data_IF_845045942523
#
_entry.id   IF_845045942523
#
_cell.length_a   1.000
_cell.length_b   1.000
_cell.length_c   1.000
_cell.angle_alpha   90.00
_cell.angle_beta   90.00
_cell.angle_gamma   90.00
#
_symmetry.space_group_name_H-M   'P 1'
#
loop_
_entity.id
_entity.type
_entity.pdbx_description
1 polymer ?
#
# COMPACT_ATOMS: atom_id res chain seq x y z
N UNK A 1 8.56 9.18 -1.32
CA UNK A 1 8.95 9.30 -0.02
C UNK A 1 8.32 10.50 0.88
N UNK A 2 6.98 9.82 1.50
CA UNK A 2 6.18 11.09 2.60
C UNK A 2 6.97 10.56 4.35
N UNK A 3 6.41 11.48 4.84
CA UNK A 3 6.22 11.66 6.14
C UNK A 3 5.06 10.43 6.50
N UNK A 4 5.63 9.67 7.36
CA UNK A 4 4.91 8.66 7.70
C UNK A 4 4.26 8.51 9.25
N UNK A 5 2.65 9.27 9.59
CA UNK A 5 2.44 9.53 10.80
C UNK A 5 1.65 8.16 11.41
N UNK A 6 1.46 7.37 10.78
CA UNK A 6 1.00 5.76 11.21
C UNK A 6 1.95 5.14 11.99
N UNK A 7 2.35 5.61 13.08
CA UNK A 7 3.24 4.38 14.02
C UNK A 7 3.36 4.69 15.44
N UNK A 8 3.09 3.45 16.05
CA UNK A 8 2.61 4.00 17.54
C UNK A 8 3.85 4.35 18.48
N UNK A 9 4.09 4.59 19.85
CA UNK A 9 4.61 5.76 20.54
C UNK A 9 5.77 5.05 20.60
N UNK A 10 5.63 3.64 20.73
CA UNK A 10 6.36 2.45 21.31
C UNK A 10 7.86 1.69 19.89
N UNK A 11 7.43 2.34 19.09
CA UNK A 11 8.11 2.27 17.77
C UNK A 11 7.56 1.19 16.71
N UNK A 12 6.74 0.75 16.80
CA UNK A 12 6.00 -0.44 15.79
C UNK A 12 5.50 0.70 14.47
N UNK A 13 5.41 0.32 13.24
CA UNK A 13 4.17 0.43 12.55
C UNK A 13 3.06 0.10 12.35
N UNK A 14 2.38 1.45 11.82
CA UNK A 14 0.87 0.97 11.60
C UNK A 14 0.17 0.63 10.48
N UNK A 15 0.35 -0.49 9.51
CA UNK A 15 0.03 -0.83 8.10
C UNK A 15 -1.58 -1.00 7.95
N UNK A 16 -1.97 -0.72 6.92
CA UNK A 16 -3.47 -0.74 6.63
C UNK A 16 -4.04 -2.02 6.43
N UNK A 17 -5.28 -2.63 6.39
CA UNK A 17 -5.98 -3.57 6.15
C UNK A 17 -5.67 -4.11 4.97
N UNK A 18 -5.01 -5.53 5.24
CA UNK A 18 -4.87 -6.00 3.69
C UNK A 18 -3.16 -5.91 3.59
N UNK A 19 -2.46 -5.10 4.11
CA UNK A 19 -0.76 -5.22 4.10
C UNK A 19 0.12 -5.46 5.36
N UNK A 20 0.62 -6.67 5.38
CA UNK A 20 1.77 -7.08 6.05
C UNK A 20 3.21 -6.82 6.44
N UNK A 21 3.56 -6.60 7.39
CA UNK A 21 4.80 -6.37 7.72
C UNK A 21 5.54 -8.00 7.29
N UNK A 22 6.26 -8.18 6.43
CA UNK A 22 7.44 -8.72 5.42
C UNK A 22 8.86 -9.35 6.21
N UNK A 23 9.22 -7.95 6.80
CA UNK A 23 10.25 -8.17 7.71
C UNK A 23 10.61 -6.52 8.23
N UNK A 24 11.51 -7.12 9.56
CA UNK A 24 11.73 -6.27 10.47
C UNK A 24 13.40 -5.85 10.55
N UNK A 25 14.32 -4.97 10.72
CA UNK A 25 15.47 -4.83 11.14
C UNK A 25 15.77 -3.12 12.33
N UNK A 26 15.93 -3.76 13.25
CA UNK A 26 15.96 -2.49 14.13
C UNK A 26 17.46 -2.29 14.11
N UNK A 27 18.22 -1.40 14.66
CA UNK A 27 19.32 -0.15 15.34
C UNK A 27 19.61 -0.14 13.46
N UNK A 28 18.85 0.54 13.37
CA UNK A 28 19.05 1.36 11.51
C UNK A 28 19.65 2.97 11.89
N UNK A 29 20.40 3.10 10.71
CA UNK A 29 20.99 4.58 10.61
C UNK A 29 20.53 4.96 9.43
N UNK A 30 19.31 5.97 9.51
CA UNK A 30 18.88 6.77 8.01
C UNK A 30 19.50 7.71 7.91
N UNK A 31 19.94 8.60 7.07
CA UNK A 31 20.98 9.89 6.24
C UNK A 31 20.60 10.25 5.16
N UNK A 32 20.71 10.80 4.76
CA UNK A 32 20.43 11.85 3.89
C UNK A 32 21.57 12.80 3.36
N UNK A 33 21.27 13.09 2.15
CA UNK A 33 22.87 14.01 1.86
C UNK A 33 22.04 14.43 0.26
N UNK A 34 22.95 15.48 -0.28
CA UNK A 34 22.27 16.07 -1.56
C UNK A 34 20.85 16.42 -1.67
N UNK A 35 20.15 16.63 -0.53
CA UNK A 35 18.62 16.79 -0.58
C UNK A 35 18.46 18.31 -1.67
N UNK A 36 17.37 18.47 -2.51
CA UNK A 36 17.59 18.96 -3.32
C UNK A 36 16.83 20.62 -3.00
N UNK A 37 16.01 20.50 -2.08
CA UNK A 37 15.02 21.21 -1.23
C UNK A 37 15.97 21.79 0.40
N UNK A 38 15.80 23.38 0.41
CA UNK A 38 16.18 23.30 1.84
C UNK A 38 15.33 23.23 3.12
N UNK A 39 15.43 21.90 3.99
CA UNK A 39 14.32 21.37 4.78
C UNK A 39 15.60 21.04 6.34
N UNK A 40 15.09 20.84 7.93
CA UNK A 40 15.88 20.46 8.81
C UNK A 40 14.83 19.32 8.83
N UNK A 41 13.97 18.95 8.48
CA UNK A 41 13.47 17.47 8.70
C UNK A 41 14.66 16.13 8.14
N UNK A 42 15.50 16.48 7.11
CA UNK A 42 15.91 15.83 6.55
C UNK A 42 17.97 15.67 7.04
N UNK A 43 17.91 16.50 7.86
CA UNK A 43 19.43 16.88 8.09
C UNK A 43 19.27 15.58 9.27
N UNK A 44 20.94 15.33 9.60
CA UNK A 44 21.37 14.29 10.17
C UNK A 44 21.25 13.11 10.14
N UNK A 45 21.66 12.29 11.02
CA UNK A 45 21.31 10.73 11.36
C UNK A 45 20.30 10.63 12.27
N UNK A 46 19.36 9.36 11.70
CA UNK A 46 18.10 9.01 12.27
C UNK A 46 18.18 7.58 12.94
N UNK A 47 18.01 7.39 13.88
CA UNK A 47 18.15 5.33 14.57
C UNK A 47 16.85 5.46 14.75
N UNK A 48 16.42 4.07 14.48
CA UNK A 48 15.08 2.81 13.78
C UNK A 48 15.15 1.83 13.83
N UNK A 49 13.98 1.96 13.08
CA UNK A 49 13.53 0.31 12.89
C UNK A 49 13.25 0.43 11.64
N UNK A 50 13.54 -0.15 10.60
CA UNK A 50 13.53 -0.61 9.37
C UNK A 50 11.76 -1.44 8.91
N UNK A 51 10.89 -1.78 8.67
CA UNK A 51 9.83 -2.65 8.26
C UNK A 51 10.23 -2.39 6.39
N UNK A 52 9.69 -3.76 6.20
CA UNK A 52 9.20 -4.13 4.46
C UNK A 52 8.04 -4.32 4.64
N UNK A 53 6.99 -4.34 3.71
CA UNK A 53 6.06 -4.34 3.20
C UNK A 53 5.66 -4.89 1.59
N UNK A 54 4.70 -5.48 1.30
CA UNK A 54 5.10 -5.70 -0.34
C UNK A 54 5.06 -4.61 -1.18
N UNK A 55 4.50 -3.12 -0.70
CA UNK A 55 4.54 -1.95 -1.73
C UNK A 55 5.63 -0.67 -1.05
N UNK A 56 5.95 -1.02 -0.04
CA UNK A 56 6.90 0.36 0.88
C UNK A 56 7.77 -0.13 1.45
N UNK A 57 9.24 0.49 1.88
CA UNK A 57 10.06 0.66 3.28
C UNK A 57 9.55 1.52 3.93
N UNK A 58 8.89 1.20 5.11
CA UNK A 58 8.63 1.95 6.14
C UNK A 58 10.07 2.36 6.85
N UNK A 59 10.49 3.44 7.75
CA UNK A 59 11.27 3.41 8.92
C UNK A 59 10.80 4.11 9.63
N UNK A 60 10.73 3.99 10.86
CA UNK A 60 10.23 4.29 12.22
C UNK A 60 11.46 4.89 13.19
N UNK A 61 11.50 6.11 13.74
CA UNK A 61 12.65 6.33 14.54
C UNK A 61 12.57 6.08 15.93
N UNK A 62 13.36 5.62 16.73
CA UNK A 62 13.63 5.29 18.61
C UNK A 62 13.45 6.32 18.78
N UNK A 63 14.05 7.53 18.72
CA UNK A 63 13.71 9.04 18.90
C UNK A 63 12.38 9.77 18.42
N UNK A 64 11.77 10.04 19.84
CA UNK A 64 10.10 10.57 19.46
C UNK A 64 10.33 12.06 19.47
N UNK A 65 11.76 12.43 19.81
CA UNK A 65 12.17 14.01 19.13
C UNK A 65 12.79 14.49 17.83
N UNK A 66 13.42 13.33 16.96
CA UNK A 66 13.55 13.49 16.10
C UNK A 66 13.00 14.01 15.00
N UNK A 67 12.99 14.99 14.35
CA UNK A 67 12.34 16.08 13.33
C UNK A 67 11.39 15.00 12.23
N UNK A 68 12.16 13.61 12.04
CA UNK A 68 11.13 13.31 10.39
C UNK A 68 9.99 12.05 11.16
N UNK A 69 10.84 11.31 12.58
CA UNK A 69 9.47 10.81 13.13
C UNK A 69 9.09 9.01 12.66
N UNK A 70 8.70 9.47 11.41
CA UNK A 70 8.43 8.11 10.63
C UNK A 70 8.00 8.70 9.55
N UNK A 71 8.98 7.73 8.32
CA UNK A 71 8.32 8.00 6.90
C UNK A 71 8.50 6.35 6.16
N UNK A 72 7.34 6.83 5.15
CA UNK A 72 7.43 5.92 4.06
C UNK A 72 8.12 6.19 2.72
N UNK A 73 8.89 4.93 2.33
CA UNK A 73 9.15 4.85 1.02
C UNK A 73 8.92 4.12 -0.01
N UNK A 74 7.89 4.43 -0.46
CA UNK A 74 7.42 3.76 -1.60
C UNK A 74 7.90 3.30 -3.10
N UNK A 75 7.90 1.68 -2.92
CA UNK A 75 9.02 1.32 -4.20
C UNK A 75 9.36 2.09 -5.35
N UNK A 76 8.27 2.22 -5.83
CA UNK A 76 8.21 3.43 -6.98
C UNK A 76 8.93 4.62 -7.43
N UNK A 77 9.20 5.28 -6.44
CA UNK A 77 9.98 6.38 -5.70
C UNK A 77 11.27 6.31 -5.52
N UNK A 78 11.61 5.05 -5.29
CA UNK A 78 13.01 4.61 -5.04
C UNK A 78 13.68 4.45 -6.36
N UNK A 79 15.17 5.07 -6.18
CA UNK A 79 15.92 4.73 -7.62
C UNK A 79 17.54 4.19 -7.30
N UNK A 80 17.88 3.22 -8.39
CA UNK A 80 18.96 3.13 -8.08
C UNK A 80 19.79 2.22 -6.56
N UNK A 81 18.80 1.63 -6.23
CA UNK A 81 19.25 1.19 -4.73
C UNK A 81 20.17 -0.03 -4.96
N UNK A 82 21.49 -0.12 -3.64
CA UNK A 82 22.51 -1.12 -3.92
C UNK A 82 22.75 -0.82 -2.81
N UNK A 83 23.19 -2.38 -2.26
CA UNK A 83 23.75 -3.18 -1.36
C UNK A 83 25.66 -2.61 -0.91
N UNK A 84 26.25 -2.28 -0.09
CA UNK A 84 27.73 -1.99 -0.27
C UNK A 84 28.14 -2.38 0.92
N UNK A 85 28.94 -3.03 0.89
CA UNK A 85 29.65 -4.00 1.76
C UNK A 85 31.24 -3.48 2.47
N UNK A 86 31.23 -2.41 3.25
CA UNK A 86 32.73 -1.90 3.49
C UNK A 86 33.52 -3.14 4.35
N UNK A 87 34.65 -3.30 4.26
CA UNK A 87 35.14 -4.18 5.18
C UNK A 87 35.48 -3.52 6.39
N UNK A 88 35.62 -2.55 6.63
CA UNK A 88 35.75 -1.77 7.99
C UNK A 88 34.83 -1.05 8.73
N UNK A 89 33.52 -0.97 7.99
CA UNK A 89 32.20 -0.22 8.60
C UNK A 89 30.96 -0.79 8.18
N UNK A 90 29.62 -0.77 9.39
CA UNK A 90 28.32 -1.26 8.65
C UNK A 90 28.34 -1.28 7.68
N UNK A 91 28.01 -2.92 6.91
CA UNK A 91 27.09 -2.67 5.50
C UNK A 91 25.45 -1.72 5.59
N UNK A 92 25.43 -0.83 4.34
CA UNK A 92 24.28 0.20 4.35
C UNK A 92 23.93 0.00 2.73
N UNK A 93 22.64 0.38 2.61
CA UNK A 93 21.67 0.28 1.34
C UNK A 93 21.74 1.32 0.90
N UNK A 94 22.42 2.58 -0.05
CA UNK A 94 21.79 3.55 -0.38
C UNK A 94 21.05 3.39 -1.89
N UNK A 95 20.69 4.84 -1.93
CA UNK A 95 19.97 5.26 -3.13
C UNK A 95 19.36 6.65 -2.72
N UNK A 96 18.53 6.44 -4.14
CA UNK A 96 17.90 7.86 -4.63
C UNK A 96 16.42 7.94 -4.07
N UNK A 97 15.45 8.86 -3.84
CA UNK A 97 14.37 8.56 -3.09
C UNK A 97 13.73 10.08 -3.10
N UNK A 98 12.86 10.52 -4.32
CA UNK A 98 11.84 11.63 -4.90
C UNK A 98 10.82 11.52 -4.28
N UNK A 99 10.55 12.78 -3.72
CA UNK A 99 9.20 13.21 -2.65
C UNK A 99 7.87 12.72 -3.16
N UNK A 100 7.19 12.54 -2.21
CA UNK A 100 5.40 11.79 -2.64
C UNK A 100 5.13 13.54 -2.62
N UNK A 101 3.88 13.98 -3.64
CA UNK A 101 3.33 14.99 -4.15
C UNK A 101 2.33 14.95 -2.68
N UNK A 102 2.49 16.26 -1.88
CA UNK A 102 2.00 16.14 -0.30
C UNK A 102 2.61 15.78 0.58
N UNK A 103 3.58 14.62 0.63
CA UNK A 103 4.09 13.87 1.48
C UNK A 103 5.00 14.68 2.59
N UNK A 104 4.54 16.25 2.88
CA UNK A 104 5.75 16.98 3.67
C UNK A 104 7.03 17.25 3.51
N UNK A 105 7.62 16.79 2.38
CA UNK A 105 9.09 17.74 1.74
C UNK A 105 8.46 17.76 0.25
N UNK A 106 9.79 18.32 -0.19
CA UNK A 106 9.74 18.30 -1.92
C UNK A 106 10.81 17.77 -1.89
N UNK A 107 10.94 17.50 -3.30
CA UNK A 107 12.71 17.30 -4.03
C UNK A 107 12.85 15.82 -4.49
N UNK A 108 14.42 15.95 -3.80
CA UNK A 108 15.08 14.58 -4.07
C UNK A 108 15.86 14.18 -3.15
N UNK A 109 16.65 13.22 -2.94
CA UNK A 109 17.54 13.05 -1.74
C UNK A 109 18.46 11.83 -1.73
N UNK A 110 18.95 11.66 -1.58
CA UNK A 110 20.42 10.60 -1.66
C UNK A 110 20.41 9.76 -0.09
N UNK A 111 19.76 8.70 -0.17
CA UNK A 111 19.29 8.24 1.13
C UNK A 111 20.17 7.38 1.51
N UNK A 112 20.88 6.63 3.33
CA UNK A 112 21.62 6.02 3.32
C UNK A 112 21.42 5.34 4.71
N UNK A 113 20.97 3.59 4.32
CA UNK A 113 20.61 3.57 5.40
C UNK A 113 21.78 1.97 5.76
N UNK A 114 22.38 2.29 7.11
CA UNK A 114 23.33 1.62 8.13
C UNK A 114 23.25 0.89 9.16
N UNK A 115 23.38 -0.64 8.56
CA UNK A 115 23.37 -1.61 9.47
C UNK A 115 24.91 -2.00 10.85
N UNK A 116 24.28 -1.33 11.79
CA UNK A 116 25.40 -1.72 12.72
C UNK A 116 25.18 -2.74 13.37
N UNK A 117 24.21 -3.40 13.16
CA UNK A 117 23.92 -4.78 13.92
C UNK A 117 23.61 -5.78 13.03
N UNK A 118 24.02 -5.51 11.81
CA UNK A 118 23.81 -6.80 10.61
C UNK A 118 22.26 -6.19 10.01
N UNK A 119 21.97 -7.48 9.10
CA UNK A 119 21.12 -7.47 8.08
C UNK A 119 20.63 -7.11 7.02
N UNK A 120 21.55 -6.00 6.73
CA UNK A 120 21.62 -5.09 5.38
C UNK A 120 21.17 -5.92 3.94
N UNK A 121 22.41 -7.38 3.86
CA UNK A 121 22.17 -7.82 2.85
C UNK A 121 20.69 -8.63 2.81
N UNK A 122 20.12 -9.03 3.70
CA UNK A 122 18.87 -10.08 3.72
C UNK A 122 17.81 -8.84 3.38
N UNK A 123 18.07 -7.94 4.58
CA UNK A 123 17.12 -6.42 4.10
C UNK A 123 17.10 -6.08 2.86
N UNK A 124 18.33 -5.96 1.80
CA UNK A 124 18.58 -5.67 0.29
C UNK A 124 17.92 -6.27 -0.55
N UNK A 125 18.30 -7.87 -0.46
CA UNK A 125 17.60 -8.85 -1.38
C UNK A 125 15.91 -8.73 -1.40
N UNK A 126 15.71 -8.72 -0.02
CA UNK A 126 14.21 -8.70 -0.51
C UNK A 126 13.45 -7.50 -0.33
N UNK A 127 14.05 -6.12 -0.47
CA UNK A 127 13.95 -5.01 -1.13
C UNK A 127 13.85 -5.04 -2.80
N UNK A 128 14.70 -5.69 -3.38
CA UNK A 128 15.21 -5.38 -4.47
C UNK A 128 14.14 -6.46 -4.84
N UNK A 129 13.68 -7.36 -4.93
CA UNK A 129 12.49 -8.83 -5.06
C UNK A 129 11.04 -7.59 -5.33
N UNK A 130 11.01 -7.77 -4.07
CA UNK A 130 9.47 -6.55 -3.90
C UNK A 130 9.44 -5.59 -4.79
N UNK A 131 10.51 -4.59 -4.57
CA UNK A 131 10.59 -3.50 -6.15
C UNK A 131 10.43 -3.91 -7.07
N UNK A 132 11.27 -4.76 -7.48
CA UNK A 132 10.78 -5.56 -9.27
C UNK A 132 9.33 -6.18 -9.22
N UNK A 133 9.00 -6.41 -8.38
CA UNK A 133 7.55 -7.26 -8.42
C UNK A 133 6.54 -6.10 -8.28
N UNK A 134 6.95 -4.98 -7.92
CA UNK A 134 6.33 -3.75 -7.61
C UNK A 134 6.26 -2.44 -9.07
N UNK A 135 7.37 -2.46 -9.54
CA UNK A 135 7.25 -2.10 -10.80
C UNK A 135 6.98 -2.54 -11.89
N UNK A 136 6.53 -4.03 -11.91
CA UNK A 136 5.86 -4.94 -13.28
C UNK A 136 4.59 -4.92 -12.72
N UNK A 137 3.33 -4.38 -11.98
CA UNK A 137 2.48 -4.12 -11.62
C UNK A 137 2.15 -2.60 -12.22
N UNK A 138 0.76 -2.88 -12.98
CA UNK A 138 0.89 -1.67 -13.29
C UNK A 138 0.69 -0.44 -11.81
N UNK A 139 0.99 0.55 -12.07
CA UNK A 139 0.77 1.55 -11.32
C UNK A 139 -0.79 1.77 -10.36
N UNK A 140 -0.62 1.68 -9.16
CA UNK A 140 -1.81 1.75 -8.75
C UNK A 140 -2.65 3.09 -9.18
N UNK A 141 -3.48 3.70 -9.79
CA UNK A 141 -4.81 4.47 -10.61
C UNK A 141 -5.23 4.67 -8.76
N UNK A 142 -4.35 5.97 -8.45
CA UNK A 142 -5.16 6.65 -7.37
C UNK A 142 -4.34 7.84 -6.96
N UNK A 143 -4.40 9.19 -7.70
CA UNK A 143 -3.77 10.41 -7.25
C UNK A 143 -4.48 11.26 -5.77
N UNK A 144 -4.85 10.38 -4.47
CA UNK A 144 -5.18 11.03 -3.81
C UNK A 144 -4.03 10.84 -2.74
N UNK A 145 -3.85 12.31 -2.11
CA UNK A 145 -2.66 12.85 -1.37
C UNK A 145 -2.85 11.89 -0.33
N UNK A 146 -1.78 11.24 -0.08
CA UNK A 146 -0.98 10.75 1.35
C UNK A 146 -1.97 10.66 2.03
N UNK A 147 -2.95 9.40 2.38
CA UNK A 147 -3.88 8.56 3.25
C UNK A 147 -4.32 7.41 2.38
N UNK A 148 -3.85 6.31 2.30
CA UNK A 148 -4.89 5.05 1.44
C UNK A 148 -3.97 4.83 0.18
N UNK A 149 -2.71 4.20 0.20
CA UNK A 149 -2.61 3.53 -0.92
C UNK A 149 -3.96 2.16 -1.08
N UNK A 150 -4.37 2.08 -2.59
CA UNK A 150 -5.82 1.35 -2.54
C UNK A 150 -5.46 -0.52 -1.76
N UNK A 151 -6.58 -0.44 -1.00
CA UNK A 151 -6.82 -2.31 -0.58
C UNK A 151 -6.76 -2.78 -1.70
N UNK A 152 -5.94 -4.21 -1.86
CA UNK A 152 -6.44 -5.28 -2.64
C UNK A 152 -7.63 -5.83 -2.63
N UNK A 153 -8.54 -5.36 -3.18
CA UNK A 153 -9.96 -5.93 -2.74
C UNK A 153 -11.21 -5.52 -3.78
N UNK A 154 -10.72 -4.79 -4.81
CA UNK A 154 -11.53 -4.85 -5.73
C UNK A 154 -11.72 -5.43 -7.41
N UNK A 155 -11.33 -7.11 -7.56
CA UNK A 155 -12.00 -7.68 -8.15
C UNK A 155 -13.29 -8.19 -8.34
N UNK A 156 -14.15 -7.88 -9.15
CA UNK A 156 -15.76 -8.05 -9.33
C UNK A 156 -16.77 -7.22 -8.89
N UNK A 157 -16.57 -6.61 -9.77
CA UNK A 157 -18.20 -5.40 -9.57
C UNK A 157 -19.06 -5.55 -9.17
N UNK A 158 -19.53 -4.17 -9.00
CA UNK A 158 -21.36 -3.48 -8.48
C UNK A 158 -20.89 -2.30 -8.69
N UNK A 159 -20.60 -1.31 -9.64
CA UNK A 159 -20.47 -0.12 -9.41
C UNK A 159 -22.12 0.55 -9.33
N UNK A 160 -22.44 1.54 -9.54
CA UNK A 160 -24.22 1.89 -9.49
C UNK A 160 -24.16 2.31 -11.19
N UNK A 161 -24.70 1.99 -11.83
CA UNK A 161 -24.42 2.48 -13.28
C UNK A 161 -24.55 3.62 -13.36
N UNK A 162 -23.72 4.74 -14.53
CA UNK A 162 -23.68 5.84 -14.98
C UNK A 162 -24.76 6.41 -15.26
N UNK A 163 -25.06 7.61 -14.54
CA UNK A 163 -26.45 7.86 -14.93
C UNK A 163 -26.12 8.37 -17.54
N UNK A 164 -27.10 8.01 -17.01
CA UNK A 164 -27.37 8.12 -18.99
C UNK A 164 -28.07 9.50 -19.30
N UNK A 165 -27.42 9.79 -20.55
CA UNK A 165 -27.65 11.41 -21.07
C UNK A 165 -29.23 11.93 -21.33
N UNK A 166 -29.24 12.96 -20.97
CA UNK A 166 -30.70 13.43 -20.94
C UNK A 166 -31.27 13.07 -22.73
N UNK A 167 -31.97 12.83 -22.84
CA UNK A 167 -32.62 13.19 -24.09
C UNK A 167 -33.24 11.87 -24.87
N UNK A 168 -34.08 11.30 -25.01
CA UNK A 168 -35.29 10.56 -25.57
C UNK A 168 -36.36 10.77 -25.18
N UNK A 169 -37.19 10.90 -25.77
CA UNK A 169 -38.96 10.54 -25.13
C UNK A 169 -39.27 9.45 -25.58
N UNK A 170 -39.62 8.76 -24.38
CA UNK A 170 -40.18 7.48 -24.91
C UNK A 170 -41.59 7.61 -25.12
N UNK A 171 -41.93 6.52 -25.68
CA UNK A 171 -43.50 6.55 -26.09
C UNK A 171 -44.52 6.16 -25.40
N UNK A 172 -45.21 6.40 -24.91
CA UNK A 172 -46.30 6.46 -23.73
C UNK A 172 -47.19 4.88 -23.67
N UNK A 173 -47.22 4.12 -22.68
CA UNK A 173 -47.60 2.63 -22.37
C UNK A 173 -48.85 2.61 -23.22
N UNK A 174 -49.69 1.03 -24.09
CA UNK A 174 -50.73 1.00 -24.77
C UNK A 174 -51.43 0.90 -23.35
N UNK A 175 -52.83 1.97 -22.78
CA UNK A 175 -53.50 1.43 -22.53
C UNK A 175 -54.62 0.80 -23.14
N UNK A 176 -54.54 -0.28 -22.47
CA UNK A 176 -55.77 -1.38 -22.79
C UNK A 176 -56.78 -2.05 -21.65
N UNK A 177 -57.98 -1.44 -21.40
CA UNK A 177 -59.17 -2.03 -20.49
C UNK A 177 -59.33 -3.18 -21.15
N UNK A 178 -59.52 -5.02 -20.76
CA UNK A 178 -60.45 -6.03 -20.93
C UNK A 178 -59.66 -7.13 -20.28
N UNK A 179 -60.59 -7.66 -19.52
CA UNK A 179 -61.20 -9.08 -18.69
C UNK A 179 -60.39 -9.93 -19.26
N UNK A 180 -59.95 -10.87 -18.00
CA UNK A 180 -60.48 -12.21 -17.69
C UNK A 180 -59.21 -12.82 -16.89
N UNK A 181 -59.93 -13.27 -15.67
CA UNK A 181 -59.60 -14.40 -15.26
C UNK A 181 -57.92 -14.76 -13.98
N UNK A 182 -57.78 -14.67 -13.47
CA UNK A 182 -56.79 -15.43 -12.38
C UNK A 182 -55.90 -16.77 -12.17
N UNK A 183 -55.00 -17.47 -12.23
CA UNK A 183 -54.54 -18.26 -12.24
C UNK A 183 -55.03 -19.41 -11.22
N UNK A 184 -55.12 -20.76 -11.59
CA UNK A 184 -56.06 -21.81 -10.88
C UNK A 184 -55.17 -22.51 -9.78
N UNK A 185 -55.77 -23.05 -9.15
CA UNK A 185 -54.58 -23.83 -7.45
C UNK A 185 -53.98 -24.88 -8.53
N UNK A 186 -52.54 -25.15 -7.59
CA UNK A 186 -51.64 -25.97 -7.46
C UNK A 186 -52.22 -27.64 -7.13
N UNK A 187 -51.63 -28.90 -7.69
CA UNK A 187 -51.74 -29.79 -7.69
C UNK A 187 -50.67 -30.89 -8.11
N UNK A 188 -50.21 -31.55 -7.92
CA UNK A 188 -49.97 -32.34 -6.85
C UNK A 188 -48.76 -33.52 -7.03
N UNK A 189 -48.17 -33.76 -5.93
CA UNK A 189 -46.98 -34.78 -5.52
C UNK A 189 -46.78 -35.95 -7.11
N UNK A 190 -45.63 -36.31 -7.37
CA UNK A 190 -44.71 -37.52 -7.45
C UNK A 190 -43.93 -37.10 -7.09
N UNK A 191 -43.39 -38.29 -5.83
CA UNK A 191 -42.28 -38.40 -5.46
C UNK A 191 -41.15 -39.26 -5.77
N UNK A 192 -40.08 -39.26 -4.99
CA UNK A 192 -39.39 -40.38 -5.34
C UNK A 192 -38.08 -40.36 -3.57
N UNK A 193 -38.16 -41.28 -2.97
CA UNK A 193 -37.60 -41.37 -1.74
C UNK A 193 -35.84 -41.33 -1.40
N UNK A 194 -36.17 -40.65 -0.59
CA UNK A 194 -34.78 -40.68 0.83
C UNK A 194 -33.81 -42.24 1.00
N UNK A 195 -32.81 -42.33 0.79
CA UNK A 195 -32.01 -43.56 1.10
C UNK A 195 -31.42 -43.04 2.48
N UNK A 196 -32.08 -44.00 3.91
CA UNK A 196 -31.01 -43.86 5.10
C UNK A 196 -29.54 -43.76 5.52
N UNK A 197 -29.21 -43.13 6.18
CA UNK A 197 -28.14 -42.58 7.10
C UNK A 197 -27.79 -43.76 8.19
N UNK A 198 -26.24 -44.55 7.19
CA UNK A 198 -25.79 -45.98 8.34
C UNK A 198 -25.38 -44.76 9.88
N UNK A 199 -25.55 -45.59 10.58
CA UNK A 199 -24.33 -45.24 12.34
C UNK A 199 -23.63 -45.89 12.22
#
# INVERSE_FOLDING_TARGET
>A
MALNRNHSQNGGVLVNSGESVLRECKNVELSFSDVTCKTDLLKGTKKGTVYLTPYRLLFVSSNTKDCLGSAMFPYYLMKGCSIEQPVFAANYIKGTVSAEPGGGWEGQAHFKMSFPSGGAIELGQHLFKLATNASRAAPAQNGAASFGYPSPGMMNGYGPPPSAPSGYPYPPPPQQNGFYQGPPPAAGNMGYAYPPAAA
#
